data_IF_264751793104
#
_entry.id   IF_264751793104
#
_cell.length_a   1.000
_cell.length_b   1.000
_cell.length_c   1.000
_cell.angle_alpha   90.00
_cell.angle_beta   90.00
_cell.angle_gamma   90.00
#
_symmetry.space_group_name_H-M   'P 1'
#
loop_
_entity.id
_entity.type
_entity.pdbx_description
1 polymer ?
#
# COMPACT_ATOMS: atom_id res chain seq x y z
N UNK A 1 16.44 -7.05 -5.77
CA UNK A 1 16.75 -5.52 -5.91
C UNK A 1 17.80 -5.17 -5.76
N UNK A 2 19.51 -4.72 -4.72
CA UNK A 2 20.12 -3.94 -4.62
C UNK A 2 20.71 -3.90 -5.89
N UNK A 3 20.66 -4.85 -7.54
CA UNK A 3 21.27 -4.78 -8.01
C UNK A 3 21.32 -4.29 -9.17
N UNK A 4 19.71 -3.98 -9.42
CA UNK A 4 19.89 -3.49 -10.89
C UNK A 4 20.36 -1.64 -10.54
N UNK A 5 19.91 -0.85 -9.38
CA UNK A 5 19.97 0.38 -8.85
C UNK A 5 21.37 0.49 -8.95
N UNK A 6 22.24 -0.69 -8.81
CA UNK A 6 24.01 -0.43 -8.52
C UNK A 6 24.56 -0.49 -9.74
N UNK A 7 23.70 -1.64 -10.92
CA UNK A 7 24.13 -2.01 -12.39
C UNK A 7 24.19 0.04 -13.08
N UNK A 8 23.00 0.61 -12.64
CA UNK A 8 22.42 2.07 -13.65
C UNK A 8 23.11 2.78 -13.09
N UNK A 9 23.45 3.15 -11.47
CA UNK A 9 24.44 3.83 -11.12
C UNK A 9 25.72 3.82 -11.16
N UNK A 10 26.35 2.73 -11.34
CA UNK A 10 27.81 2.26 -11.39
C UNK A 10 28.40 2.52 -12.84
N UNK A 11 27.65 2.90 -13.63
CA UNK A 11 28.05 3.82 -14.56
C UNK A 11 27.66 4.78 -15.46
N UNK A 12 29.00 6.12 -15.49
CA UNK A 12 28.65 7.37 -15.77
C UNK A 12 28.01 8.01 -16.34
N UNK A 13 27.55 6.94 -17.75
CA UNK A 13 27.05 7.51 -18.65
C UNK A 13 25.47 7.26 -18.51
N UNK A 14 24.77 6.13 -17.90
CA UNK A 14 23.88 6.28 -17.41
C UNK A 14 23.31 6.84 -16.14
N UNK A 15 24.26 7.39 -15.11
CA UNK A 15 24.00 8.24 -14.08
C UNK A 15 23.88 9.38 -14.03
N UNK A 16 23.99 10.11 -15.02
CA UNK A 16 24.06 11.62 -16.10
C UNK A 16 22.52 11.81 -16.85
N UNK A 17 21.89 10.42 -17.27
CA UNK A 17 20.66 9.90 -18.13
C UNK A 17 19.84 9.53 -17.04
N UNK A 18 19.96 9.33 -16.05
CA UNK A 18 18.63 8.55 -15.49
C UNK A 18 18.98 9.19 -13.90
N UNK A 19 17.75 10.08 -13.79
CA UNK A 19 17.39 10.53 -12.13
C UNK A 19 16.69 9.05 -10.95
N UNK A 20 17.27 8.90 -9.86
CA UNK A 20 16.95 8.00 -9.10
C UNK A 20 15.46 8.94 -8.30
N UNK A 21 14.52 8.79 -8.79
CA UNK A 21 13.26 8.69 -8.19
C UNK A 21 12.48 7.46 -7.64
N UNK A 22 12.77 7.85 -5.84
CA UNK A 22 12.41 6.68 -4.95
C UNK A 22 10.87 6.91 -4.55
N UNK A 23 9.47 6.72 -4.88
CA UNK A 23 8.84 6.42 -4.18
C UNK A 23 8.15 6.09 -3.07
N UNK A 24 7.79 6.52 -2.29
CA UNK A 24 8.01 6.43 -0.89
C UNK A 24 6.50 5.54 -0.68
N UNK A 25 6.85 4.34 0.19
CA UNK A 25 5.55 3.51 0.72
C UNK A 25 4.39 4.51 1.28
N UNK A 26 3.20 4.18 0.93
CA UNK A 26 2.37 4.51 1.62
C UNK A 26 2.15 4.90 3.02
N UNK A 27 2.15 6.28 3.98
CA UNK A 27 1.82 6.45 5.25
C UNK A 27 0.30 6.26 5.46
N UNK A 28 0.43 6.17 6.91
CA UNK A 28 -1.31 6.78 7.64
C UNK A 28 -1.59 8.10 7.13
N UNK A 29 -2.17 8.57 6.30
CA UNK A 29 -2.21 9.99 5.93
C UNK A 29 -3.33 10.33 4.73
N UNK A 30 -3.85 11.40 4.99
CA UNK A 30 -4.81 11.78 3.56
C UNK A 30 -4.44 11.57 2.76
N UNK A 31 -3.42 11.43 1.61
CA UNK A 31 -3.45 10.99 0.41
C UNK A 31 -3.88 9.21 -0.01
N UNK A 32 -3.10 8.66 1.58
CA UNK A 32 -3.57 7.35 1.20
C UNK A 32 -4.90 6.95 1.58
N UNK A 33 -5.38 7.93 2.19
CA UNK A 33 -7.12 7.80 2.86
C UNK A 33 -8.11 8.25 1.44
N UNK A 34 -7.19 8.97 0.72
CA UNK A 34 -8.04 9.50 -0.64
C UNK A 34 -7.63 8.36 -1.39
N UNK A 35 -6.47 7.37 -1.98
CA UNK A 35 -6.19 6.77 -2.72
C UNK A 35 -7.26 5.63 -2.37
N UNK A 36 -7.23 5.25 -0.82
CA UNK A 36 -8.02 4.00 -1.05
C UNK A 36 -9.68 4.42 -1.18
N UNK A 37 -10.11 5.83 -0.87
CA UNK A 37 -11.65 5.91 -0.60
C UNK A 37 -11.72 5.89 -2.37
N UNK A 38 -10.69 6.40 -3.30
CA UNK A 38 -11.04 6.26 -4.48
C UNK A 38 -11.14 5.31 -5.45
N UNK A 39 -10.05 4.55 -4.81
CA UNK A 39 -9.69 3.02 -5.34
C UNK A 39 -11.36 2.19 -5.15
N UNK A 40 -12.56 2.22 -3.74
CA UNK A 40 -13.37 1.73 -3.56
C UNK A 40 -14.48 2.20 -4.48
N UNK A 41 -14.53 3.67 -4.66
CA UNK A 41 -15.99 4.14 -5.55
C UNK A 41 -15.36 3.39 -6.88
N UNK A 42 -14.39 3.06 -7.12
CA UNK A 42 -14.14 2.46 -8.78
C UNK A 42 -14.99 0.98 -8.70
N UNK A 43 -15.23 0.53 -7.99
CA UNK A 43 -15.94 -0.80 -7.73
C UNK A 43 -17.21 -0.91 -7.72
N UNK A 44 -17.93 -2.00 -8.51
CA UNK A 44 -19.19 -2.17 -8.39
C UNK A 44 -20.11 -2.37 -7.34
N UNK A 45 -19.80 -1.57 -6.27
CA UNK A 45 -20.25 -1.99 -5.21
C UNK A 45 -22.12 -1.19 -5.12
N UNK A 46 -22.77 -1.95 -4.63
CA UNK A 46 -24.39 -1.50 -4.68
C UNK A 46 -24.61 -0.29 -3.54
N UNK A 47 -23.65 -0.59 -2.42
CA UNK A 47 -24.24 0.26 -0.98
C UNK A 47 -22.62 0.93 -0.21
N UNK A 48 -22.88 2.00 -0.13
CA UNK A 48 -22.53 3.65 0.69
C UNK A 48 -20.55 2.35 1.09
N UNK A 49 -19.75 2.92 0.85
CA UNK A 49 -18.66 1.78 1.51
C UNK A 49 -17.50 2.85 2.28
N UNK A 50 -17.80 3.02 3.92
CA UNK A 50 -17.51 4.16 4.83
C UNK A 50 -15.92 3.61 5.02
N UNK A 51 -14.56 3.74 3.95
CA UNK A 51 -13.21 3.38 4.38
C UNK A 51 -12.65 4.57 4.56
N UNK A 52 -12.59 5.51 4.89
CA UNK A 52 -11.98 7.00 4.67
C UNK A 52 -11.62 6.72 6.84
N UNK A 53 -11.85 6.16 7.51
CA UNK A 53 -11.79 5.56 8.77
C UNK A 53 -9.98 5.90 9.04
N UNK A 54 -9.17 6.67 10.39
CA UNK A 54 -8.19 6.28 10.49
C UNK A 54 -7.98 4.64 11.19
N UNK A 55 -8.92 3.92 11.37
CA UNK A 55 -8.44 2.37 12.01
C UNK A 55 -8.12 1.69 11.01
N UNK A 56 -8.90 2.05 9.53
CA UNK A 56 -8.85 1.18 8.61
C UNK A 56 -7.61 1.26 7.73
N UNK A 57 -7.09 2.74 7.38
CA UNK A 57 -5.53 2.89 7.22
C UNK A 57 -4.97 2.15 7.79
N UNK A 58 -4.54 2.46 9.79
CA UNK A 58 -3.50 1.71 9.78
C UNK A 58 -3.88 0.59 9.73
N UNK A 59 -4.54 -0.06 9.73
CA UNK A 59 -4.82 -1.59 9.20
C UNK A 59 -4.03 -1.82 7.79
N UNK A 60 -4.51 -1.32 6.55
CA UNK A 60 -4.17 -1.43 5.66
C UNK A 60 -2.64 -0.89 5.22
N UNK A 61 -1.87 0.06 5.80
CA UNK A 61 -0.68 0.54 5.60
C UNK A 61 0.35 -0.88 7.34
N UNK A 62 -0.60 -0.58 8.09
CA UNK A 62 0.77 -1.93 8.58
C UNK A 62 0.33 -3.41 8.36
N UNK A 63 -0.85 -4.09 7.89
CA UNK A 63 -0.59 -5.29 6.97
C UNK A 63 -0.01 -5.36 5.35
N UNK A 64 0.17 -4.13 4.72
CA UNK A 64 0.42 -4.39 3.36
C UNK A 64 1.65 -3.65 3.22
N UNK A 65 2.76 -3.00 4.33
CA UNK A 65 3.84 -2.35 4.62
C UNK A 65 3.59 -1.07 3.92
N UNK A 66 2.73 -0.45 3.21
CA UNK A 66 1.86 0.23 2.72
C UNK A 66 2.66 0.48 1.38
N UNK A 67 2.69 -0.72 0.85
CA UNK A 67 2.98 -1.46 -0.86
C UNK A 67 1.49 -0.99 -1.49
N UNK A 68 1.12 -0.35 -2.52
CA UNK A 68 0.31 -0.21 -3.88
C UNK A 68 -0.21 -1.65 -3.42
N UNK A 69 0.75 -2.65 -4.22
CA UNK A 69 -0.07 -3.69 -4.65
C UNK A 69 -0.56 -4.38 -3.49
N UNK A 70 -0.02 -4.54 -2.20
CA UNK A 70 -0.60 -5.41 -1.25
C UNK A 70 -1.92 -4.86 -0.72
N UNK A 71 -2.33 -3.09 -0.75
CA UNK A 71 -3.67 -2.79 -0.71
C UNK A 71 -4.72 -2.96 -1.76
N UNK A 72 -4.44 -2.96 -2.98
CA UNK A 72 -4.98 -2.82 -3.90
C UNK A 72 -5.45 -4.59 -4.08
N UNK A 73 -4.57 -5.51 -3.56
CA UNK A 73 -5.13 -6.76 -3.73
C UNK A 73 -6.26 -7.41 -2.57
N UNK A 74 -5.93 -6.55 -1.25
CA UNK A 74 -6.69 -6.81 0.13
C UNK A 74 -7.72 -6.12 -0.31
N UNK A 75 -8.25 -4.87 -0.73
CA UNK A 75 -8.94 -4.56 -1.34
C UNK A 75 -10.08 -4.92 -2.31
N UNK A 76 -9.52 -5.64 -2.92
CA UNK A 76 -10.19 -6.12 -4.79
C UNK A 76 -10.85 -7.46 -3.67
N UNK A 77 -10.09 -8.66 -2.71
CA UNK A 77 -10.51 -9.58 -2.22
C UNK A 77 -11.56 -9.24 -1.32
N UNK A 78 -11.86 -8.39 -0.42
CA UNK A 78 -12.50 -7.59 0.31
C UNK A 78 -14.03 -7.30 -0.75
N UNK A 79 -13.65 -6.57 -1.55
CA UNK A 79 -15.00 -6.35 -2.50
C UNK A 79 -15.56 -7.54 -3.40
N UNK A 80 -15.34 -8.70 -3.20
CA UNK A 80 -15.24 -9.98 -4.14
C UNK A 80 -16.25 -10.22 -3.38
N UNK A 81 -15.31 -10.65 -1.69
CA UNK A 81 -16.39 -11.19 -0.86
C UNK A 81 -17.64 -10.36 -0.54
N UNK A 82 -17.61 -9.10 0.02
CA UNK A 82 -18.75 -8.33 0.11
C UNK A 82 -19.96 -8.93 -1.31
N UNK A 83 -19.26 -8.79 -2.60
CA UNK A 83 -20.48 -8.93 -3.60
C UNK A 83 -21.07 -10.39 -3.43
N UNK A 84 -20.18 -11.51 -2.93
CA UNK A 84 -20.51 -13.17 -2.93
C UNK A 84 -21.55 -13.16 -1.55
N UNK A 85 -21.30 -12.10 -0.64
CA UNK A 85 -21.77 -12.56 0.44
C UNK A 85 -23.27 -11.87 0.22
N UNK A 86 -23.79 -10.80 -0.94
CA UNK A 86 -24.06 -9.75 -0.59
C UNK A 86 -24.75 -8.65 0.11
N UNK A 87 -23.86 -8.57 1.17
CA UNK A 87 -23.02 -7.46 1.67
C UNK A 87 -23.18 -5.76 1.04
N UNK A 88 -22.19 -6.01 -0.50
CA UNK A 88 -22.32 -5.12 -1.20
C UNK A 88 -22.09 -3.92 -0.81
N UNK A 89 -21.36 -3.66 0.24
CA UNK A 89 -20.53 -2.56 0.99
C UNK A 89 -18.83 -3.16 1.67
N UNK A 90 -18.09 -2.01 1.46
CA UNK A 90 -17.08 -2.03 2.42
C UNK A 90 -16.95 -1.36 3.74
N UNK A 91 -16.72 -1.88 4.91
CA UNK A 91 -16.20 -1.17 5.82
C UNK A 91 -15.13 -1.53 6.54
N UNK A 92 -14.41 -1.24 8.20
CA UNK A 92 -13.89 -1.91 9.05
C UNK A 92 -13.72 -3.19 9.08
N UNK A 93 -14.64 -3.70 9.01
CA UNK A 93 -15.36 -5.48 8.94
C UNK A 93 -14.98 -6.35 8.24
N UNK A 94 -14.72 -5.45 6.75
CA UNK A 94 -14.96 -6.40 5.56
C UNK A 94 -13.23 -6.87 5.32
N UNK A 95 -12.41 -5.77 6.11
CA UNK A 95 -11.35 -6.43 6.28
C UNK A 95 -10.35 -7.30 7.34
N UNK A 96 -11.59 -7.70 8.38
CA UNK A 96 -10.62 -8.64 9.39
C UNK A 96 -11.19 -9.92 8.82
N UNK A 97 -11.52 -10.28 7.79
CA UNK A 97 -11.36 -11.69 7.69
C UNK A 97 -9.72 -12.02 7.44
N UNK A 98 -9.37 -13.37 7.52
CA UNK A 98 -8.28 -13.77 7.26
C UNK A 98 -7.69 -14.63 5.77
N UNK A 99 -8.72 -14.42 4.96
CA UNK A 99 -8.71 -14.35 3.46
C UNK A 99 -8.52 -13.40 2.82
N UNK A 100 -8.94 -12.07 3.07
CA UNK A 100 -8.48 -10.91 2.60
C UNK A 100 -7.03 -10.67 2.60
N UNK A 101 -6.38 -11.69 3.92
CA UNK A 101 -4.95 -10.54 3.82
C UNK A 101 -4.11 -12.69 3.13
N UNK A 102 -4.92 -13.43 2.54
CA UNK A 102 -3.67 -14.50 2.40
C UNK A 102 -2.71 -14.41 1.39
N UNK A 103 -1.24 -14.65 1.74
CA UNK A 103 -0.24 -14.19 0.81
C UNK A 103 0.07 -12.42 0.45
N UNK A 104 -0.58 -12.06 1.24
CA UNK A 104 -0.07 -10.48 1.81
C UNK A 104 0.66 -9.90 2.66
N UNK A 105 2.03 -10.18 2.61
CA UNK A 105 2.84 -10.10 3.25
C UNK A 105 3.99 -8.77 2.98
N UNK A 106 3.97 -7.91 3.61
CA UNK A 106 4.72 -6.52 4.00
C UNK A 106 6.25 -6.88 3.56
N UNK A 107 6.97 -6.28 3.04
CA UNK A 107 8.36 -6.76 2.92
C UNK A 107 9.14 -6.69 3.70
N UNK A 108 9.55 -7.33 4.05
CA UNK A 108 11.09 -7.06 5.05
C UNK A 108 11.56 -6.81 4.79
N UNK A 109 11.50 -5.45 5.34
CA UNK A 109 12.44 -4.01 5.35
C UNK A 109 13.99 -4.11 5.79
N UNK A 110 14.83 -4.96 5.42
CA UNK A 110 15.69 -5.01 5.94
C UNK A 110 16.99 -3.79 6.11
N UNK A 111 17.20 -3.20 7.13
CA UNK A 111 18.23 -2.18 7.42
C UNK A 111 17.81 -0.79 7.19
N UNK A 112 17.28 -0.43 7.97
CA UNK A 112 16.88 1.43 7.82
C UNK A 112 18.37 1.76 8.35
N UNK A 113 19.03 2.23 7.85
CA UNK A 113 20.52 3.00 8.04
C UNK A 113 19.94 4.55 8.77
N UNK A 114 20.12 4.47 10.16
CA UNK A 114 20.05 5.49 10.84
C UNK A 114 21.17 6.43 10.21
N UNK A 115 20.71 7.40 9.96
CA UNK A 115 21.56 8.57 9.82
C UNK A 115 21.77 9.43 10.60
N UNK A 116 22.89 8.95 11.30
CA UNK A 116 23.62 9.67 12.26
C UNK A 116 23.41 11.62 12.02
N UNK A 117 22.50 12.32 12.95
CA UNK A 117 22.85 13.50 12.89
C UNK A 117 24.14 13.87 13.13
N UNK A 118 24.55 14.33 12.36
CA UNK A 118 26.32 15.46 12.69
C UNK A 118 26.00 16.90 13.09
N UNK A 119 25.93 16.80 14.28
CA UNK A 119 25.82 18.29 14.68
C UNK A 119 27.54 18.59 14.55
N UNK A 120 27.79 19.95 14.26
CA UNK A 120 29.01 20.29 13.65
C UNK A 120 28.31 22.16 13.49
#
# INVERSE_FOLDING_TARGET
MPETRHALLSDDQLRNRFMNLELPTWENGDDFSHFVTRLVWSLPLREPSPVDSRRLMQMLVGRTGGITLGTCKAIERAAIRAIRSGTERLDYQAFEHEEVWDGIEAPVIMGGHRRKSRRG
#
